data_IF_762885064831
#
_entry.id   IF_762885064831
#
_cell.length_a   1.000
_cell.length_b   1.000
_cell.length_c   1.000
_cell.angle_alpha   90.00
_cell.angle_beta   90.00
_cell.angle_gamma   90.00
#
_symmetry.space_group_name_H-M   'P 1'
#
loop_
_entity.id
_entity.type
_entity.pdbx_description
1 polymer ?
#
# COMPACT_ATOMS: atom_id res chain seq x y z
N UNK A 1 -21.82 -8.82 0.76
CA UNK A 1 -20.73 -9.75 1.08
C UNK A 1 -19.81 -9.87 -0.53
N UNK A 2 -19.09 -9.52 -0.68
CA UNK A 2 -18.18 -9.70 -1.73
C UNK A 2 -17.05 -10.70 -1.65
N UNK A 3 -17.30 -11.46 -0.70
CA UNK A 3 -15.89 -12.26 0.06
C UNK A 3 -15.22 -13.13 -1.38
N UNK A 4 -16.35 -13.70 -2.34
CA UNK A 4 -15.95 -14.84 -3.39
C UNK A 4 -14.92 -13.91 -4.53
N UNK A 5 -14.53 -12.77 -4.31
CA UNK A 5 -13.46 -11.58 -5.44
C UNK A 5 -12.13 -12.03 -4.94
N UNK A 6 -11.93 -12.33 -3.21
CA UNK A 6 -11.02 -12.32 -2.86
C UNK A 6 -10.26 -13.80 -2.89
N UNK A 7 -10.79 -14.37 -3.05
CA UNK A 7 -10.49 -16.15 -3.14
C UNK A 7 -9.85 -16.26 -4.61
N UNK A 8 -10.71 -15.41 -5.38
CA UNK A 8 -10.07 -15.55 -7.02
C UNK A 8 -9.12 -14.27 -7.56
N UNK A 9 -8.22 -14.09 -6.85
CA UNK A 9 -7.44 -12.57 -7.08
C UNK A 9 -8.02 -11.71 -7.43
N UNK A 10 -9.17 -11.28 -7.28
CA UNK A 10 -10.23 -9.89 -7.84
C UNK A 10 -9.87 -9.64 -6.84
N UNK A 11 -9.42 -7.88 -7.14
CA UNK A 11 -9.68 -6.98 -6.30
C UNK A 11 -11.00 -6.23 -6.26
N UNK A 12 -11.83 -6.51 -5.27
CA UNK A 12 -13.28 -6.31 -5.03
C UNK A 12 -13.26 -4.73 -4.24
N UNK A 13 -12.28 -3.97 -4.06
CA UNK A 13 -12.59 -2.40 -3.48
C UNK A 13 -12.97 -1.81 -4.57
N UNK A 14 -13.10 -0.38 -3.88
CA UNK A 14 -13.69 1.12 -4.50
C UNK A 14 -12.60 1.55 -5.00
N UNK A 15 -11.55 1.64 -3.95
CA UNK A 15 -10.18 2.83 -4.20
C UNK A 15 -9.35 1.40 -4.23
N UNK A 16 -8.25 1.88 -5.39
CA UNK A 16 -7.17 0.90 -5.35
C UNK A 16 -6.00 1.46 -4.52
N UNK A 17 -5.23 0.47 -3.70
CA UNK A 17 -4.07 1.11 -2.96
C UNK A 17 -2.89 1.90 -3.92
N UNK A 18 -2.68 2.69 -2.73
CA UNK A 18 -1.10 3.17 -3.58
C UNK A 18 -0.03 2.34 -3.54
N UNK A 19 1.01 2.45 -4.61
CA UNK A 19 1.76 1.62 -5.32
C UNK A 19 1.10 0.68 -6.08
N UNK A 20 -0.19 0.56 -6.35
CA UNK A 20 -0.92 -0.79 -7.03
C UNK A 20 -2.03 0.27 -8.10
N UNK A 21 -1.82 -0.62 -9.13
CA UNK A 21 -3.04 -0.35 -10.38
C UNK A 21 -3.63 -1.47 -10.35
N UNK A 22 -5.39 -1.33 -10.76
CA UNK A 22 -5.83 -2.31 -11.29
C UNK A 22 -5.63 -2.26 -13.19
N UNK A 23 -5.19 -3.72 -13.21
CA UNK A 23 -5.19 -4.56 -14.41
C UNK A 23 -6.01 -5.63 -14.96
N UNK A 24 -7.18 -5.61 -15.43
CA UNK A 24 -8.09 -7.10 -15.71
C UNK A 24 -8.53 -7.11 -14.19
N UNK A 25 -9.02 -6.79 -13.44
CA UNK A 25 -9.07 -7.20 -11.96
C UNK A 25 -7.72 -7.15 -10.79
N UNK A 26 -7.35 -7.14 -11.63
CA UNK A 26 -5.80 -7.29 -10.59
C UNK A 26 -5.33 -6.32 -10.18
N UNK A 27 -4.00 -6.69 -8.80
CA UNK A 27 -3.73 -5.32 -8.75
C UNK A 27 -2.00 -5.76 -9.04
N UNK A 28 -1.68 -4.55 -10.02
CA UNK A 28 -0.14 -4.85 -10.58
C UNK A 28 0.18 -3.60 -10.08
N UNK A 29 2.03 -3.72 -10.04
CA UNK A 29 2.78 -2.90 -9.42
C UNK A 29 2.66 -1.75 -10.18
N UNK A 30 2.52 -0.26 -9.30
CA UNK A 30 2.52 0.79 -10.09
C UNK A 30 3.83 1.61 -10.44
N UNK A 31 4.61 1.77 -11.38
CA UNK A 31 6.13 1.81 -11.86
C UNK A 31 6.28 3.06 -11.49
N UNK A 32 5.02 4.32 -10.88
CA UNK A 32 5.54 5.60 -10.54
C UNK A 32 5.48 5.40 -9.01
N UNK A 33 4.47 4.86 -8.74
CA UNK A 33 4.27 5.07 -7.31
C UNK A 33 4.82 3.68 -6.32
N UNK A 34 5.09 2.90 -6.96
CA UNK A 34 6.41 1.97 -5.99
C UNK A 34 7.49 2.30 -5.52
N UNK A 35 7.90 3.26 -6.31
CA UNK A 35 9.76 3.83 -5.67
C UNK A 35 9.46 4.59 -4.53
N UNK A 36 8.09 5.63 -4.54
CA UNK A 36 7.58 5.94 -3.28
C UNK A 36 7.00 5.18 -1.78
N UNK A 37 6.14 4.35 -2.41
CA UNK A 37 6.26 3.38 -1.51
C UNK A 37 7.23 2.51 -0.99
N UNK A 38 8.12 2.43 -1.62
CA UNK A 38 9.63 1.87 -0.87
C UNK A 38 10.12 2.61 -0.02
N UNK A 39 10.31 4.07 -0.64
CA UNK A 39 10.88 5.25 0.15
C UNK A 39 10.11 4.91 1.53
N UNK A 40 8.79 5.47 1.60
CA UNK A 40 7.86 5.18 2.96
C UNK A 40 8.33 4.34 3.67
N UNK A 41 8.09 2.97 3.22
CA UNK A 41 8.61 1.96 4.18
C UNK A 41 9.99 1.65 4.80
N UNK A 42 11.19 1.89 3.42
CA UNK A 42 12.21 2.19 3.94
C UNK A 42 12.52 3.23 5.28
N UNK A 43 11.86 4.45 5.65
CA UNK A 43 11.64 5.84 5.99
C UNK A 43 11.58 5.42 7.89
N UNK A 44 10.27 4.43 7.28
CA UNK A 44 9.40 3.58 8.72
C UNK A 44 10.57 2.88 9.47
N UNK A 45 11.09 1.89 8.25
CA UNK A 45 12.39 0.71 9.22
C UNK A 45 13.61 1.21 10.07
N UNK A 46 13.88 2.44 9.43
CA UNK A 46 14.93 3.62 9.47
C UNK A 46 14.34 4.32 10.61
N UNK A 47 13.24 4.44 11.52
CA UNK A 47 12.47 4.96 12.44
C UNK A 47 12.20 6.56 12.57
N UNK A 48 11.63 6.32 11.40
CA UNK A 48 11.97 7.98 11.06
C UNK A 48 10.21 8.33 11.15
N UNK A 49 9.51 9.43 11.79
CA UNK A 49 8.34 9.67 12.65
C UNK A 49 7.50 9.86 10.66
N UNK A 50 6.21 9.92 11.01
CA UNK A 50 5.35 9.90 9.94
C UNK A 50 5.03 10.97 9.05
N UNK A 51 5.58 12.31 9.95
CA UNK A 51 5.94 13.84 9.40
C UNK A 51 7.01 14.13 8.65
N UNK A 52 7.96 13.22 8.90
CA UNK A 52 9.10 13.48 8.33
C UNK A 52 8.95 12.62 7.17
N UNK A 53 8.19 11.38 7.14
CA UNK A 53 8.05 10.57 5.86
C UNK A 53 7.28 11.43 4.72
N UNK A 54 6.10 12.29 5.19
CA UNK A 54 5.28 12.90 4.90
C UNK A 54 6.23 14.07 4.02
N UNK A 55 6.89 14.89 4.87
CA UNK A 55 7.79 16.00 4.33
C UNK A 55 8.44 15.51 2.95
N UNK A 56 9.50 13.95 3.01
CA UNK A 56 10.14 13.86 2.28
C UNK A 56 9.32 13.08 0.81
N UNK A 57 7.82 12.79 1.15
CA UNK A 57 7.25 12.54 -0.27
C UNK A 57 6.07 13.07 -0.43
N UNK A 58 5.96 14.29 -0.11
CA UNK A 58 5.03 15.47 -0.39
C UNK A 58 3.84 15.09 -0.14
N UNK A 59 3.11 14.28 1.00
CA UNK A 59 2.31 13.90 1.42
C UNK A 59 2.01 13.82 3.16
N UNK A 60 0.75 14.26 3.12
CA UNK A 60 0.13 14.14 4.72
C UNK A 60 0.74 12.79 5.65
N UNK A 61 0.86 13.34 7.14
CA UNK A 61 1.13 12.46 7.79
C UNK A 61 -0.18 10.79 7.75
N UNK A 62 -1.32 11.73 7.80
CA UNK A 62 -2.41 10.44 7.96
C UNK A 62 -2.54 9.79 6.57
N UNK A 63 -1.95 10.17 5.50
CA UNK A 63 -2.13 9.85 4.08
C UNK A 63 -0.98 8.55 3.94
N UNK A 64 0.15 8.71 4.73
CA UNK A 64 1.11 8.22 5.03
C UNK A 64 1.28 6.96 5.49
N UNK A 65 0.65 7.54 6.82
CA UNK A 65 -0.09 6.21 7.81
C UNK A 65 -1.36 5.13 7.21
N UNK A 66 -2.31 5.70 7.21
CA UNK A 66 -3.10 4.95 5.79
C UNK A 66 -2.26 3.95 4.67
N UNK A 67 -1.19 4.51 3.72
CA UNK A 67 -0.60 4.06 2.86
C UNK A 67 -0.19 2.63 3.68
N UNK A 68 1.00 2.64 4.71
CA UNK A 68 1.71 2.07 5.52
C UNK A 68 1.17 1.29 6.45
N UNK A 69 0.31 1.27 6.87
CA UNK A 69 -0.76 0.19 7.61
C UNK A 69 -1.43 -0.49 6.86
N UNK A 70 -1.88 -0.12 5.29
CA UNK A 70 -2.17 -1.23 4.05
C UNK A 70 -1.64 -1.98 3.58
N UNK A 71 0.30 -1.58 3.98
CA UNK A 71 0.86 -2.14 3.05
C UNK A 71 1.36 -3.37 4.02
N UNK A 72 1.35 -3.09 5.36
CA UNK A 72 1.65 -3.78 6.03
C UNK A 72 0.58 -5.21 6.13
N UNK A 73 -0.36 -4.93 6.17
CA UNK A 73 -1.34 -5.46 5.98
C UNK A 73 -2.00 -6.01 4.63
N UNK A 74 -1.36 -5.82 3.64
CA UNK A 74 -1.40 -6.52 2.17
C UNK A 74 -0.35 -7.41 2.20
N UNK A 75 0.94 -7.42 2.97
CA UNK A 75 2.42 -8.00 3.10
C UNK A 75 2.20 -9.34 4.76
N UNK A 76 1.12 -9.90 5.08
CA UNK A 76 0.65 -10.55 5.84
C UNK A 76 0.63 -12.14 4.74
N UNK A 77 2.05 -13.03 5.00
CA UNK A 77 1.58 -14.62 4.93
C UNK A 77 0.82 -15.23 5.62
N UNK A 78 -0.16 -16.02 5.02
CA UNK A 78 -0.87 -17.12 5.84
C UNK A 78 0.49 -17.94 6.18
N UNK A 79 0.93 -17.42 7.48
CA UNK A 79 1.20 -18.40 8.05
C UNK A 79 0.75 -18.88 9.50
N UNK A 80 -0.42 -19.92 8.69
CA UNK A 80 -0.50 -21.19 9.84
C UNK A 80 -0.50 -22.38 9.29
#
# INVERSE_FOLDING_TARGET
>A
MKRHLAAEGVYGGEKRPFGWRIVDGRLVEDTEEQPVLQTMVRMQKDGASLREIGQATCKEATIVNRILFRTSGLRHPVSA
#
